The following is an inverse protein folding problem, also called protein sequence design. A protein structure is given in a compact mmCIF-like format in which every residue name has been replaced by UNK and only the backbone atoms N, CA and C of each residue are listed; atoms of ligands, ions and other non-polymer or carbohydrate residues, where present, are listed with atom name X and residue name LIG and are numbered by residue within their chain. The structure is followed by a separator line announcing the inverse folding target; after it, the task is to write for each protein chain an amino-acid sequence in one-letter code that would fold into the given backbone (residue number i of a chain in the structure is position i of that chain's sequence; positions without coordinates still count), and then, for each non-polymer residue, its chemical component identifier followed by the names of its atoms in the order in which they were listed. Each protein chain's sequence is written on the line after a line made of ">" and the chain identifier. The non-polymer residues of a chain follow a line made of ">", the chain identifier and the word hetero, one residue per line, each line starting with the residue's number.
data_IF_964147734671
#
_entry.id   IF_964147734671
#
_cell.length_a   1.000
_cell.length_b   1.000
_cell.length_c   1.000
_cell.angle_alpha   90.00
_cell.angle_beta   90.00
_cell.angle_gamma   90.00
#
_symmetry.space_group_name_H-M   'P 1'
#
loop_
_entity.id
_entity.type
_entity.pdbx_description
1 polymer ?
#
# COMPACT_ATOMS: atom_id res chain seq x y z
N UNK A 1 -65.82 -44.04 -3.91
CA UNK A 1 -65.03 -42.82 -4.34
C UNK A 1 -63.52 -42.44 -3.68
N UNK A 2 -62.66 -42.46 -4.26
CA UNK A 2 -61.43 -42.10 -3.96
C UNK A 2 -60.95 -40.94 -4.65
N UNK A 3 -60.76 -39.48 -4.46
CA UNK A 3 -60.43 -38.57 -5.54
C UNK A 3 -58.74 -38.33 -5.45
N UNK A 4 -57.35 -38.56 -5.90
CA UNK A 4 -56.37 -38.02 -5.80
C UNK A 4 -56.04 -36.60 -5.76
N UNK A 5 -56.19 -35.78 -5.02
CA UNK A 5 -55.06 -34.79 -5.57
C UNK A 5 -53.77 -34.90 -5.50
N UNK A 6 -53.58 -34.70 -6.94
CA UNK A 6 -52.03 -34.39 -6.75
C UNK A 6 -51.65 -32.79 -6.56
N UNK A 7 -51.24 -32.20 -5.51
CA UNK A 7 -50.20 -31.09 -5.48
C UNK A 7 -48.97 -30.90 -6.38
N UNK A 8 -49.28 -30.55 -6.88
CA UNK A 8 -47.85 -29.85 -7.97
C UNK A 8 -47.26 -28.58 -7.23
N UNK A 9 -45.97 -29.12 -6.27
CA UNK A 9 -44.96 -28.11 -5.50
C UNK A 9 -43.76 -27.95 -6.79
N UNK A 10 -44.48 -26.73 -6.76
CA UNK A 10 -43.56 -25.55 -7.63
C UNK A 10 -42.56 -24.73 -6.76
N UNK A 11 -41.01 -25.77 -7.16
CA UNK A 11 -40.16 -25.07 -6.79
C UNK A 11 -39.24 -24.12 -7.24
N UNK A 12 -39.71 -22.90 -6.84
CA UNK A 12 -38.41 -21.25 -7.35
C UNK A 12 -37.27 -21.66 -7.09
N UNK A 13 -36.55 -22.21 -8.19
CA UNK A 13 -34.98 -22.39 -8.36
C UNK A 13 -34.56 -20.62 -8.02
N UNK A 14 -34.07 -20.08 -6.63
CA UNK A 14 -33.60 -18.48 -6.83
C UNK A 14 -32.12 -18.77 -7.59
N UNK A 15 -31.92 -18.13 -8.59
CA UNK A 15 -30.21 -18.35 -9.29
C UNK A 15 -29.81 -17.40 -8.88
N UNK A 16 -28.64 -17.49 -8.16
CA UNK A 16 -27.70 -16.61 -7.03
C UNK A 16 -26.93 -15.83 -8.73
N UNK A 17 -27.65 -14.42 -8.60
CA UNK A 17 -26.26 -13.65 -9.49
C UNK A 17 -25.08 -13.38 -8.41
N UNK A 18 -24.36 -13.96 -9.06
CA UNK A 18 -22.74 -14.03 -8.40
C UNK A 18 -22.84 -12.80 -9.14
N UNK A 19 -22.35 -11.48 -7.94
CA UNK A 19 -21.79 -10.21 -8.93
C UNK A 19 -20.45 -10.34 -9.18
N UNK A 20 -20.10 -9.57 -10.63
CA UNK A 20 -18.50 -9.76 -11.03
C UNK A 20 -18.27 -8.55 -10.40
N UNK A 21 -18.13 -7.89 -9.29
CA UNK A 21 -17.43 -6.95 -8.84
C UNK A 21 -18.03 -6.57 -7.20
N UNK A 22 -17.28 -5.74 -6.45
CA UNK A 22 -17.80 -5.08 -5.45
C UNK A 22 -17.25 -3.44 -5.21
N UNK A 23 -17.94 -2.89 -4.46
CA UNK A 23 -17.91 -1.44 -3.81
C UNK A 23 -16.69 -0.72 -3.38
N UNK A 24 -15.86 -0.21 -3.89
CA UNK A 24 -15.03 0.34 -2.14
C UNK A 24 -15.27 1.76 -2.51
N UNK A 25 -16.03 2.29 -1.54
CA UNK A 25 -16.10 3.70 -1.01
C UNK A 25 -14.93 4.41 -0.41
N UNK A 26 -14.42 5.01 -1.09
CA UNK A 26 -13.44 5.98 -0.82
C UNK A 26 -14.12 7.34 0.26
N UNK A 27 -13.72 7.54 1.60
CA UNK A 27 -14.33 8.67 1.94
C UNK A 27 -12.85 9.94 2.46
N UNK A 28 -13.18 10.49 2.34
CA UNK A 28 -12.36 12.04 2.96
C UNK A 28 -12.78 12.40 4.07
N UNK A 29 -11.93 11.89 5.17
CA UNK A 29 -11.79 12.48 6.93
C UNK A 29 -11.08 13.92 6.84
N UNK A 30 -10.07 13.76 5.97
CA UNK A 30 -9.68 14.87 6.09
C UNK A 30 -9.64 16.45 6.32
N UNK A 31 -8.97 17.22 6.39
CA UNK A 31 -9.64 18.81 6.19
C UNK A 31 -10.02 19.69 5.33
N UNK A 32 -8.37 19.34 4.63
CA UNK A 32 -8.33 19.43 2.88
C UNK A 32 -8.95 18.25 1.65
N UNK A 33 -9.02 18.95 0.63
CA UNK A 33 -9.77 17.81 -0.19
C UNK A 33 -8.17 16.52 -0.94
N UNK A 34 -9.02 15.75 -0.80
CA UNK A 34 -8.00 14.53 -1.37
C UNK A 34 -8.10 14.50 -3.32
N UNK A 35 -6.61 14.13 -3.67
CA UNK A 35 -7.00 14.34 -4.99
C UNK A 35 -6.57 12.37 -5.13
N UNK A 36 -7.44 11.34 -5.27
CA UNK A 36 -7.63 10.52 -5.15
C UNK A 36 -6.93 10.08 -7.04
N UNK A 37 -5.71 9.22 -6.67
CA UNK A 37 -5.08 8.55 -7.94
C UNK A 37 -5.52 7.55 -7.79
N UNK A 38 -5.91 6.79 -9.34
CA UNK A 38 -5.79 5.31 -9.21
C UNK A 38 -4.74 5.22 -10.53
N UNK A 39 -3.97 3.70 -10.34
CA UNK A 39 -3.43 3.40 -10.85
C UNK A 39 -3.25 1.84 -11.29
N UNK A 40 -3.28 1.42 -12.04
CA UNK A 40 -3.45 -0.43 -12.82
C UNK A 40 -2.21 -0.76 -13.34
N UNK A 41 -1.74 -1.94 -13.14
CA UNK A 41 -0.85 -2.97 -12.75
C UNK A 41 -0.50 -3.04 -14.07
N UNK A 42 -1.29 -3.25 -14.87
CA UNK A 42 -0.97 -3.39 -16.72
C UNK A 42 -1.16 -1.59 -17.48
N UNK A 43 -1.48 -0.41 -16.74
CA UNK A 43 -1.21 0.69 -16.85
C UNK A 43 -0.43 1.81 -16.42
N UNK A 44 0.78 2.42 -17.11
CA UNK A 44 1.30 3.41 -16.15
C UNK A 44 1.08 4.91 -15.94
N UNK A 45 -0.20 5.00 -16.55
CA UNK A 45 -1.43 6.56 -16.33
C UNK A 45 -2.05 6.37 -15.44
N UNK A 46 -2.06 7.52 -14.49
CA UNK A 46 -2.87 7.66 -13.66
C UNK A 46 -4.21 8.09 -14.35
N UNK A 47 -5.18 7.83 -13.31
CA UNK A 47 -6.45 8.29 -13.53
C UNK A 47 -6.50 8.88 -11.88
N UNK A 48 -7.25 10.38 -11.96
CA UNK A 48 -7.36 11.28 -10.44
C UNK A 48 -8.73 11.77 -10.81
N UNK A 49 -9.48 11.81 -9.61
CA UNK A 49 -10.64 12.63 -9.46
C UNK A 49 -10.29 13.32 -7.69
N UNK A 50 -11.00 14.35 -7.69
CA UNK A 50 -10.67 15.08 -6.23
C UNK A 50 -12.75 14.78 -5.24
N UNK A 51 -11.54 14.51 -4.45
CA UNK A 51 -12.63 14.29 -3.11
C UNK A 51 -12.77 15.30 -1.91
N UNK A 52 -13.98 16.11 -1.59
CA UNK A 52 -14.01 17.29 -0.88
C UNK A 52 -14.14 16.49 0.15
N UNK A 53 -12.94 18.02 1.20
CA UNK A 53 -13.53 17.35 2.96
C UNK A 53 -14.65 17.21 3.40
N UNK A 54 -15.18 15.99 3.31
CA UNK A 54 -16.22 15.30 4.36
C UNK A 54 -17.01 14.61 3.07
N UNK A 55 -16.62 14.41 1.79
CA UNK A 55 -17.30 13.42 0.93
C UNK A 55 -16.61 12.43 0.16
N UNK A 56 -17.52 11.33 0.05
CA UNK A 56 -16.90 10.03 -0.57
C UNK A 56 -17.31 9.76 -1.97
N UNK A 57 -16.54 8.77 -2.74
CA UNK A 57 -16.53 8.46 -4.28
C UNK A 57 -16.92 7.07 -3.96
N UNK A 58 -17.65 6.60 -4.92
CA UNK A 58 -17.45 4.73 -4.89
C UNK A 58 -16.92 4.51 -6.56
N UNK A 59 -15.87 3.20 -6.26
CA UNK A 59 -15.57 1.96 -7.16
C UNK A 59 -15.80 1.27 -7.37
N UNK A 60 -15.93 0.89 -8.39
CA UNK A 60 -16.22 -0.41 -8.62
C UNK A 60 -14.99 -0.86 -9.29
N UNK A 61 -14.78 -2.48 -8.24
CA UNK A 61 -13.53 -3.61 -8.43
C UNK A 61 -14.29 -4.73 -9.49
N UNK A 62 -13.86 -4.70 -10.53
CA UNK A 62 -14.20 -5.77 -10.96
C UNK A 62 -13.66 -7.16 -10.93
N UNK A 63 -13.60 -8.56 -11.52
CA UNK A 63 -12.45 -9.47 -11.40
C UNK A 63 -11.92 -9.46 -12.44
N UNK A 64 -10.27 -9.87 -11.91
CA UNK A 64 -9.11 -9.50 -12.96
C UNK A 64 -8.76 -8.15 -12.67
N UNK A 65 -9.09 -7.07 -11.84
CA UNK A 65 -8.51 -6.00 -11.36
C UNK A 65 -7.06 -6.26 -10.31
N UNK A 66 -6.25 -5.36 -10.83
CA UNK A 66 -4.61 -4.97 -9.66
C UNK A 66 -4.31 -3.63 -10.14
N UNK A 67 -4.05 -2.92 -9.15
CA UNK A 67 -4.25 -1.76 -9.15
C UNK A 67 -4.25 -0.82 -7.69
N UNK A 68 -3.77 0.04 -7.19
CA UNK A 68 -3.63 1.35 -6.42
C UNK A 68 -4.23 2.53 -6.67
N UNK A 69 -4.99 2.66 -5.09
CA UNK A 69 -5.39 3.73 -4.78
C UNK A 69 -4.40 5.18 -4.09
N UNK A 70 -4.46 6.08 -4.11
CA UNK A 70 -3.55 7.13 -2.92
C UNK A 70 -3.95 8.55 -2.98
N UNK A 71 -3.59 9.02 -1.92
CA UNK A 71 -3.80 10.92 -2.60
C UNK A 71 -2.37 11.42 -3.12
N UNK A 72 -2.36 11.83 -3.87
CA UNK A 72 -1.41 12.43 -4.76
C UNK A 72 -1.04 11.87 -5.82
N UNK A 73 0.29 12.29 -6.58
CA UNK A 73 0.73 11.43 -7.22
C UNK A 73 2.41 11.70 -7.14
N UNK A 74 2.58 12.03 -5.77
CA UNK A 74 3.99 12.70 -5.16
C UNK A 74 4.49 11.07 -4.63
N UNK A 75 5.91 11.01 -4.42
CA UNK A 75 6.52 10.20 -3.59
C UNK A 75 5.92 9.52 -2.61
N UNK A 76 5.52 10.57 -1.49
CA UNK A 76 5.04 10.26 0.19
C UNK A 76 3.93 9.50 -0.13
N UNK A 77 3.13 9.10 -1.69
CA UNK A 77 2.10 8.84 -1.34
C UNK A 77 1.84 6.98 -0.58
N UNK A 78 0.71 7.31 0.14
CA UNK A 78 0.31 6.24 0.82
C UNK A 78 -0.39 5.39 -0.17
N UNK A 79 -0.15 3.86 -0.50
CA UNK A 79 -0.90 3.36 -1.31
C UNK A 79 -1.81 2.11 -0.76
N UNK A 80 -3.47 1.77 -1.32
CA UNK A 80 -3.99 1.37 -1.02
C UNK A 80 -4.12 0.06 -2.03
N UNK A 81 -3.55 -1.16 -1.59
CA UNK A 81 -4.51 -1.91 -3.10
C UNK A 81 -5.21 -3.06 -3.07
N UNK A 82 -5.27 -3.30 -4.54
CA UNK A 82 -6.62 -4.40 -4.44
C UNK A 82 -6.23 -5.09 -5.53
N UNK A 83 -6.55 -6.69 -5.42
CA UNK A 83 -6.00 -7.20 -6.49
C UNK A 83 -7.62 -8.34 -6.52
N UNK A 84 -7.94 -8.66 -7.56
CA UNK A 84 -8.94 -9.89 -7.69
C UNK A 84 -8.29 -10.80 -8.96
N UNK A 85 -7.11 -10.87 -9.08
CA UNK A 85 -6.39 -11.72 -9.97
C UNK A 85 -6.20 -12.93 -9.52
N UNK A 86 -6.19 -13.89 -10.26
CA UNK A 86 -5.62 -15.51 -10.53
C UNK A 86 -7.33 -16.58 -10.11
N UNK A 87 -6.99 -17.47 -9.42
CA UNK A 87 -7.98 -18.67 -9.36
C UNK A 87 -8.99 -18.19 -8.27
N UNK A 88 -8.84 -18.01 -7.33
CA UNK A 88 -9.24 -17.97 -6.24
C UNK A 88 -10.45 -16.79 -6.45
N UNK A 89 -11.50 -17.03 -5.92
CA UNK A 89 -12.36 -15.76 -6.01
C UNK A 89 -12.55 -15.13 -4.55
N UNK A 90 -11.55 -14.12 -4.45
CA UNK A 90 -10.68 -13.52 -3.03
C UNK A 90 -10.80 -11.68 -3.71
N UNK A 91 -10.97 -10.89 -2.76
CA UNK A 91 -10.84 -10.03 -2.81
C UNK A 91 -9.18 -9.77 -2.06
N UNK A 92 -8.42 -9.76 -2.61
CA UNK A 92 -7.07 -9.04 -1.95
C UNK A 92 -6.57 -7.42 -1.52
N UNK A 93 -6.22 -6.97 -0.46
CA UNK A 93 -6.16 -5.89 -0.08
C UNK A 93 -4.85 -5.68 1.04
N UNK A 94 -4.16 -4.86 0.74
CA UNK A 94 -3.11 -4.61 1.70
C UNK A 94 -3.25 -2.38 1.45
N UNK A 95 -2.01 -2.34 2.65
CA UNK A 95 -1.54 -0.83 2.44
C UNK A 95 -0.40 -1.20 2.41
N UNK A 96 0.23 -0.23 1.71
CA UNK A 96 1.96 -0.03 0.80
C UNK A 96 2.69 1.53 1.68
N UNK A 97 3.68 1.52 2.17
CA UNK A 97 4.00 2.71 2.53
C UNK A 97 6.06 2.51 2.30
N UNK A 98 6.33 1.61 1.52
CA UNK A 98 7.39 1.34 0.54
C UNK A 98 8.10 2.92 -0.47
N UNK A 99 9.20 3.67 0.10
CA UNK A 99 9.04 4.52 -1.26
C UNK A 99 9.13 4.17 -2.07
N UNK A 100 9.08 4.67 -3.15
CA UNK A 100 9.12 4.47 -4.25
C UNK A 100 10.51 4.82 -5.06
N UNK A 101 10.91 4.09 -6.44
CA UNK A 101 12.53 4.88 -6.84
C UNK A 101 13.40 4.16 -6.28
N UNK A 102 13.62 2.80 -5.60
CA UNK A 102 14.63 2.31 -5.02
C UNK A 102 15.64 2.34 -6.60
N UNK A 103 16.89 2.17 -5.64
CA UNK A 103 18.28 2.49 -6.22
C UNK A 103 18.47 1.19 -6.79
N UNK A 104 18.78 0.58 -8.08
CA UNK A 104 18.87 -0.61 -8.48
C UNK A 104 19.95 -1.46 -7.65
N UNK A 105 19.64 -2.73 -7.54
CA UNK A 105 19.88 -3.98 -6.21
C UNK A 105 18.87 -3.66 -5.19
N UNK A 106 18.42 -2.46 -4.96
CA UNK A 106 17.36 -2.33 -3.67
C UNK A 106 16.07 -2.91 -3.75
N UNK A 107 15.33 -3.44 -4.82
CA UNK A 107 14.14 -3.39 -5.24
C UNK A 107 13.98 -4.82 -4.06
N UNK A 108 14.63 -5.38 -3.18
CA UNK A 108 13.72 -5.91 -2.25
C UNK A 108 14.67 -5.86 -1.05
N UNK A 109 14.86 -4.63 -0.46
CA UNK A 109 15.07 -4.41 1.13
C UNK A 109 14.26 -4.55 1.75
N UNK A 110 14.58 -5.22 2.91
CA UNK A 110 14.56 -5.89 4.08
C UNK A 110 14.24 -5.34 4.73
N UNK A 111 14.10 -3.87 5.15
CA UNK A 111 13.70 -3.42 6.45
C UNK A 111 12.99 -1.51 5.55
N UNK A 112 12.12 -0.86 6.20
CA UNK A 112 11.80 0.27 6.25
C UNK A 112 12.88 1.46 5.92
N UNK A 113 13.43 0.98 6.70
CA UNK A 113 14.94 2.25 6.55
C UNK A 113 16.09 1.76 5.73
N UNK A 114 16.30 0.91 4.95
CA UNK A 114 17.04 0.09 4.25
C UNK A 114 16.02 0.98 3.07
N UNK A 115 14.51 0.35 2.62
CA UNK A 115 14.36 1.03 1.94
C UNK A 115 14.63 2.62 1.58
N UNK A 116 13.93 3.56 1.90
CA UNK A 116 14.46 4.81 2.75
C UNK A 116 15.64 5.32 2.45
N UNK A 117 16.45 4.76 2.81
CA UNK A 117 18.36 5.01 2.22
C UNK A 117 18.72 4.63 1.17
N UNK A 118 17.89 3.71 0.56
CA UNK A 118 18.13 3.32 -0.96
C UNK A 118 16.62 3.58 -2.14
N UNK A 119 16.46 5.03 -1.77
CA UNK A 119 15.10 5.58 -2.73
C UNK A 119 15.78 6.93 -3.12
N UNK A 120 15.29 7.22 -4.44
CA UNK A 120 15.66 8.76 -4.61
C UNK A 120 15.09 9.76 -3.34
N UNK A 121 13.81 9.58 -3.11
CA UNK A 121 12.97 10.47 -2.03
C UNK A 121 13.15 9.96 -0.90
N UNK A 122 12.82 8.95 -0.46
CA UNK A 122 13.43 7.88 1.04
C UNK A 122 11.88 8.44 1.82
N UNK A 123 10.77 8.73 1.32
CA UNK A 123 9.71 8.79 1.35
C UNK A 123 8.61 8.06 0.45
N UNK A 124 7.64 7.80 1.77
CA UNK A 124 6.66 6.23 1.11
C UNK A 124 5.28 6.73 2.06
N UNK A 125 5.28 8.13 2.64
CA UNK A 125 3.96 8.05 3.59
C UNK A 125 3.34 9.70 3.78
N UNK A 126 2.09 10.35 3.45
CA UNK A 126 1.76 11.18 3.22
C UNK A 126 0.61 11.47 4.12
N UNK A 127 -0.59 10.05 4.11
CA UNK A 127 -2.01 10.76 4.36
C UNK A 127 -2.11 9.40 5.29
N UNK A 128 -2.73 9.32 6.56
CA UNK A 128 -3.34 8.49 7.00
C UNK A 128 -4.69 7.67 6.49
N UNK A 129 -4.82 6.36 6.93
CA UNK A 129 -5.48 5.04 6.09
C UNK A 129 -5.88 4.49 7.08
N UNK A 130 -7.25 4.42 6.39
CA UNK A 130 -8.07 2.37 6.93
C UNK A 130 -8.65 2.27 6.30
N UNK A 131 -8.35 0.80 5.82
CA UNK A 131 -9.47 0.13 5.18
C UNK A 131 -10.45 -0.77 5.87
N UNK A 132 -11.51 -0.91 5.11
CA UNK A 132 -12.37 -1.51 6.42
C UNK A 132 -13.58 -2.62 5.95
N UNK A 133 -13.44 -3.93 5.73
CA UNK A 133 -14.19 -4.60 4.57
C UNK A 133 -15.81 -4.02 5.81
N UNK A 134 -16.65 -4.47 4.69
CA UNK A 134 -18.21 -3.76 5.45
C UNK A 134 -19.02 -5.40 6.00
N UNK A 135 -18.68 -6.20 5.51
CA UNK A 135 -19.15 -7.26 5.73
C UNK A 135 -17.80 -8.61 5.58
N UNK A 136 -18.03 -9.44 5.72
CA UNK A 136 -17.39 -11.29 5.83
C UNK A 136 -16.31 -11.14 6.80
N UNK A 137 -16.26 -10.21 7.68
CA UNK A 137 -14.73 -9.91 8.73
C UNK A 137 -14.93 -11.19 9.71
N UNK A 138 -13.75 -11.63 9.12
CA UNK A 138 -13.53 -13.10 10.20
C UNK A 138 -12.59 -12.87 11.45
N UNK A 139 -11.98 -11.40 11.44
CA UNK A 139 -10.79 -11.48 12.97
C UNK A 139 -9.62 -11.77 12.71
N UNK A 140 -9.23 -12.48 11.41
CA UNK A 140 -8.34 -13.10 10.32
C UNK A 140 -7.86 -11.89 9.36
N UNK A 141 -8.21 -12.70 8.38
CA UNK A 141 -7.32 -12.42 6.92
C UNK A 141 -8.24 -11.18 6.51
N UNK A 142 -9.66 -11.06 6.64
CA UNK A 142 -10.63 -10.14 6.24
C UNK A 142 -11.25 -9.04 7.25
N UNK A 143 -10.28 -8.56 7.64
CA UNK A 143 -10.68 -7.46 8.84
C UNK A 143 -10.34 -6.27 8.59
N UNK A 144 -10.58 -5.12 9.37
CA UNK A 144 -10.28 -3.93 9.16
C UNK A 144 -8.44 -3.56 9.40
N UNK A 145 -8.05 -2.98 8.37
CA UNK A 145 -6.22 -2.70 8.38
C UNK A 145 -5.96 -1.12 8.81
N UNK A 146 -4.75 -0.37 9.43
CA UNK A 146 -5.16 1.14 9.14
C UNK A 146 -3.62 0.95 9.70
N UNK A 147 -2.88 2.52 8.99
CA UNK A 147 -1.97 3.28 9.30
C UNK A 147 -1.93 4.60 9.13
N UNK A 148 -1.97 4.91 10.29
CA UNK A 148 -1.87 6.36 11.01
C UNK A 148 -0.69 7.07 11.00
N UNK A 149 0.50 6.50 11.22
CA UNK A 149 1.71 7.49 10.44
C UNK A 149 2.76 6.05 9.84
N UNK A 150 3.45 6.80 9.14
CA UNK A 150 5.24 6.41 8.62
C UNK A 150 5.38 5.04 9.55
N UNK A 151 5.54 4.12 8.95
CA UNK A 151 6.01 2.43 9.68
C UNK A 151 4.93 2.09 10.78
N UNK A 152 4.13 2.13 10.12
CA UNK A 152 2.50 1.56 11.20
C UNK A 152 2.56 -0.20 11.04
N UNK A 153 2.25 -0.81 11.48
CA UNK A 153 2.31 -2.07 11.85
C UNK A 153 1.36 -2.68 10.92
N UNK A 154 0.30 -2.30 10.62
CA UNK A 154 -0.37 -3.22 8.88
C UNK A 154 -0.04 -2.97 7.44
N UNK A 155 1.04 -1.76 7.23
CA UNK A 155 1.59 -1.88 6.00
C UNK A 155 2.17 -2.66 5.59
N UNK A 156 2.64 -2.72 4.25
CA UNK A 156 3.85 -3.14 3.80
C UNK A 156 5.02 -1.78 4.11
N UNK A 157 6.07 -2.45 5.00
CA UNK A 157 7.46 -1.48 5.10
C UNK A 157 8.53 -1.60 3.94
N UNK A 158 7.96 -3.41 3.74
CA UNK A 158 9.33 -3.43 2.25
C UNK A 158 8.53 -4.88 1.61
N UNK A 159 9.59 -4.90 0.59
CA UNK A 159 8.50 -5.59 -0.24
C UNK A 159 8.76 -7.44 -0.08
N UNK A 160 9.06 -7.28 0.92
CA UNK A 160 9.10 -8.94 1.16
C UNK A 160 8.38 -8.97 3.14
N UNK A 161 7.74 -8.00 3.22
CA UNK A 161 6.73 -8.07 4.39
C UNK A 161 4.96 -9.13 3.98
N UNK A 162 5.61 -10.20 3.46
CA UNK A 162 4.23 -10.82 3.15
C UNK A 162 3.18 -11.39 4.02
N UNK A 163 3.47 -10.75 5.28
CA UNK A 163 2.36 -10.89 6.34
C UNK A 163 1.49 -9.61 6.29
N UNK A 164 1.63 -8.74 5.54
CA UNK A 164 0.48 -7.27 5.10
C UNK A 164 -0.51 -7.88 4.25
N UNK A 165 -0.54 -8.53 2.88
CA UNK A 165 -1.69 -9.05 2.16
C UNK A 165 -2.53 -9.24 2.82
N UNK A 166 -4.26 -9.30 2.78
CA UNK A 166 -5.28 -9.46 3.77
C UNK A 166 -6.02 -9.92 2.63
N UNK A 167 -7.23 -10.51 2.71
CA UNK A 167 -8.19 -11.37 2.10
C UNK A 167 -9.55 -11.28 2.28
N UNK A 168 -10.77 -10.76 1.76
CA UNK A 168 -11.91 -11.09 1.78
C UNK A 168 -12.66 -11.82 0.84
N UNK A 169 -13.33 -12.60 1.08
CA UNK A 169 -13.95 -13.53 -0.08
C UNK A 169 -14.54 -12.68 -0.92
N UNK A 170 -14.79 -12.65 -2.30
CA UNK A 170 -15.05 -11.56 -3.43
C UNK A 170 -16.49 -11.29 -3.17
N UNK A 171 -16.90 -10.37 -3.79
CA UNK A 171 -18.06 -9.48 -3.43
C UNK A 171 -18.41 -8.82 -2.21
N UNK A 172 -17.09 -9.15 -1.48
CA UNK A 172 -16.82 -7.96 -0.01
C UNK A 172 -17.07 -6.30 -0.83
N UNK A 173 -17.81 -5.46 -0.12
CA UNK A 173 -17.91 -4.40 -0.07
C UNK A 173 -16.85 -4.02 0.77
N UNK A 174 -16.09 -2.64 0.56
CA UNK A 174 -15.07 -1.90 1.54
C UNK A 174 -14.97 -0.58 1.70
N UNK A 175 -14.99 0.06 2.98
CA UNK A 175 -14.90 1.61 2.74
C UNK A 175 -13.26 1.68 3.10
N UNK A 176 -12.74 2.91 2.39
CA UNK A 176 -11.29 3.14 2.96
C UNK A 176 -11.60 4.53 3.12
N UNK A 177 -11.22 5.11 4.08
CA UNK A 177 -11.07 6.26 5.00
C UNK A 177 -10.13 7.08 5.08
N UNK A 178 -9.97 7.90 3.94
CA UNK A 178 -8.65 8.93 4.33
C UNK A 178 -8.77 9.65 6.01
N UNK A 179 -7.84 9.66 6.82
CA UNK A 179 -7.77 10.81 7.68
C UNK A 179 -8.55 10.59 8.58
N UNK A 180 -9.09 8.53 9.54
CA UNK A 180 -9.93 8.63 9.96
C UNK A 180 -10.45 8.80 11.16
N UNK A 181 -9.16 9.71 11.62
CA UNK A 181 -9.00 10.34 13.27
C UNK A 181 -9.44 11.74 13.00
N UNK A 182 -9.56 12.61 11.63
CA UNK A 182 -9.30 13.73 11.02
C UNK A 182 -7.59 14.21 10.74
N UNK A 183 -6.73 15.27 10.70
CA UNK A 183 -5.96 15.54 10.25
C UNK A 183 -5.16 15.47 11.97
N UNK A 184 -5.72 15.37 13.07
CA UNK A 184 -5.19 14.62 14.17
C UNK A 184 -4.11 13.70 14.57
N UNK A 185 -3.75 13.26 13.67
CA UNK A 185 -2.79 11.51 13.70
C UNK A 185 -1.34 12.76 13.75
N UNK A 186 -1.27 13.42 14.51
CA UNK A 186 0.28 13.47 14.90
C UNK A 186 0.54 13.65 16.47
N UNK A 187 -0.01 13.18 17.48
CA UNK A 187 0.56 13.07 18.54
C UNK A 187 0.52 11.45 18.99
N UNK A 188 1.98 11.10 18.79
CA UNK A 188 2.16 9.78 20.06
C UNK A 188 2.05 10.47 21.20
N UNK A 189 0.88 9.91 22.47
CA UNK A 189 0.67 10.82 23.86
C UNK A 189 1.79 9.80 24.26
N UNK A 190 2.90 10.66 24.58
CA UNK A 190 3.51 10.14 25.79
C UNK A 190 2.93 9.95 26.85
N UNK A 191 2.88 8.93 27.18
CA UNK A 191 2.25 8.40 28.54
C UNK A 191 2.61 8.65 29.82
N UNK A 192 2.18 10.10 30.27
CA UNK A 192 2.79 10.49 31.67
C UNK A 192 1.98 9.29 32.23
N UNK A 193 2.76 9.15 33.34
CA UNK A 193 1.90 8.23 34.45
C UNK A 193 1.11 9.39 35.49
N UNK A 194 0.00 9.20 35.32
CA UNK A 194 -0.86 9.92 36.87
C UNK A 194 -1.11 8.71 37.57
N UNK A 195 0.34 9.00 38.81
CA UNK A 195 -0.69 8.59 39.83
C UNK A 195 -1.80 9.68 41.05
N UNK A 196 -2.11 8.88 41.48
CA UNK A 196 -3.54 10.01 42.32
C UNK A 196 -3.32 10.70 43.66
N UNK A 197 -3.05 11.75 43.36
CA UNK A 197 -3.92 12.39 44.77
C UNK A 197 -3.50 12.16 46.02
N UNK A 198 -3.01 13.33 46.92
CA UNK A 198 -3.90 13.70 48.21
C UNK A 198 -3.32 14.79 48.67
N UNK A 199 -4.45 15.56 48.81
CA UNK A 199 -4.74 17.16 49.08
C UNK A 199 -4.41 17.22 50.33
N UNK A 200 -3.83 18.69 50.66
CA UNK A 200 -3.83 19.50 51.68
C UNK A 200 -3.57 20.66 51.28
N UNK A 201 -4.46 21.71 51.69
CA UNK A 201 -4.34 23.28 51.94
C UNK A 201 -3.74 23.51 52.70
N UNK A 202 -2.59 24.66 52.47
CA UNK A 202 -2.42 25.46 53.65
C UNK A 202 -1.64 26.98 52.95
N UNK A 203 -2.20 28.14 52.65
CA UNK A 203 -2.63 29.47 53.23
C UNK A 203 -1.04 30.18 52.33
N UNK A 204 -1.61 30.87 51.11
CA UNK A 204 -1.26 32.63 51.74
C UNK A 204 -0.26 32.90 51.86
N UNK A 205 1.01 33.40 50.74
CA UNK A 205 1.37 34.55 51.44
C UNK A 205 1.90 35.43 49.83
N UNK A 206 2.15 36.48 50.03
CA UNK A 206 1.83 37.54 49.09
C UNK A 206 3.01 38.41 48.90
N UNK A 207 3.90 38.18 47.89
CA UNK A 207 5.19 39.25 47.45
C UNK A 207 5.19 39.04 45.97
N UNK A 208 5.04 40.44 45.55
CA UNK A 208 5.33 40.55 44.29
C UNK A 208 6.17 42.31 44.13
N UNK A 209 6.92 42.36 42.96
CA UNK A 209 7.61 42.00 42.61
C UNK A 209 9.08 42.73 42.73
N UNK A 210 10.39 41.84 42.12
CA UNK A 210 11.75 42.59 42.31
C UNK A 210 12.49 42.75 40.95
N UNK A 211 12.10 43.92 40.29
CA UNK A 211 12.01 44.25 38.97
C UNK A 211 13.75 44.22 38.76
N UNK A 212 13.97 43.66 37.74
CA UNK A 212 15.34 43.76 36.68
C UNK A 212 15.48 43.44 35.27
N UNK A 213 15.85 44.60 34.90
CA UNK A 213 16.39 44.87 33.14
C UNK A 213 17.48 45.48 33.17
N UNK A 214 17.79 45.88 31.79
CA UNK A 214 18.95 45.20 31.19
C UNK A 214 20.26 45.11 30.99
N UNK A 215 21.16 44.16 30.69
CA UNK A 215 22.83 44.41 30.31
C UNK A 215 23.37 44.16 28.96
N UNK A 216 22.76 44.80 28.47
CA UNK A 216 23.81 45.19 27.13
C UNK A 216 25.24 44.29 27.01
N UNK A 217 25.44 43.54 25.74
CA UNK A 217 26.77 43.87 25.51
C UNK A 217 26.54 43.09 23.72
N UNK A 218 26.68 43.79 22.79
CA UNK A 218 27.44 43.44 21.20
C UNK A 218 28.18 44.02 21.03
N UNK A 219 29.47 43.52 20.16
CA UNK A 219 29.92 44.09 19.41
C UNK A 219 29.80 43.35 18.66
N UNK A 220 30.27 44.10 17.00
CA UNK A 220 30.22 44.25 15.73
C UNK A 220 31.34 43.37 15.11
N UNK A 221 31.52 42.95 14.04
CA UNK A 221 33.26 42.82 12.73
C UNK A 221 33.39 41.36 12.57
N UNK A 222 33.39 41.07 11.16
CA UNK A 222 33.49 42.11 10.09
C UNK A 222 33.68 40.72 8.94
N UNK A 223 33.01 41.20 7.56
CA UNK A 223 33.42 40.43 6.83
C UNK A 223 34.44 41.65 5.86
N UNK A 224 35.16 40.59 4.81
CA UNK A 224 35.46 41.27 3.58
C UNK A 224 35.56 40.29 2.36
N UNK A 225 34.72 40.65 1.33
CA UNK A 225 35.40 40.71 0.05
C UNK A 225 35.90 39.30 -0.86
N UNK A 226 35.17 39.69 -2.17
CA UNK A 226 35.34 38.81 -3.27
C UNK A 226 37.08 38.74 -3.99
N UNK A 227 37.23 38.22 -4.89
CA UNK A 227 37.67 38.25 -6.10
C UNK A 227 37.91 36.92 -7.00
N UNK A 228 37.47 37.11 -8.15
CA UNK A 228 37.56 36.44 -9.42
C UNK A 228 39.28 36.29 -9.67
N UNK A 229 39.09 34.76 -10.35
CA UNK A 229 39.55 34.40 -11.53
C UNK A 229 39.30 32.90 -12.12
N UNK A 230 38.75 33.40 -13.68
CA UNK A 230 38.72 33.81 -15.06
C UNK A 230 39.41 32.50 -15.36
N UNK A 231 39.37 31.48 -16.21
CA UNK A 231 39.79 30.73 -17.93
C UNK A 231 41.10 30.11 -17.79
N UNK A 232 40.96 29.15 -18.87
CA UNK A 232 42.20 28.54 -19.36
C UNK A 232 42.56 27.23 -19.43
N UNK A 233 42.83 25.84 -20.08
CA UNK A 233 42.54 25.91 -21.06
C UNK A 233 42.48 24.17 -21.26
N UNK A 234 42.21 24.03 -22.56
CA UNK A 234 42.45 22.27 -23.51
C UNK A 234 42.65 21.38 -23.14
N UNK A 235 42.14 20.19 -23.43
CA UNK A 235 42.83 19.05 -24.40
C UNK A 235 42.69 17.58 -24.15
N UNK A 236 41.98 17.44 -25.05
CA UNK A 236 41.84 15.52 -25.30
C UNK A 236 41.16 14.56 -24.69
N UNK A 237 40.50 13.92 -24.84
CA UNK A 237 39.75 13.17 -26.32
C UNK A 237 40.47 11.54 -26.37
N UNK A 238 39.78 11.02 -25.73
CA UNK A 238 39.63 9.50 -26.36
C UNK A 238 38.39 8.76 -26.40
N UNK A 239 37.71 8.38 -27.65
CA UNK A 239 36.48 7.89 -27.96
C UNK A 239 36.98 6.39 -27.77
N UNK A 240 36.23 5.55 -27.48
CA UNK A 240 36.22 4.05 -27.40
C UNK A 240 34.54 4.00 -27.85
N UNK A 241 34.79 3.12 -29.42
CA UNK A 241 34.38 2.75 -30.71
C UNK A 241 33.69 1.56 -29.90
N UNK A 242 31.91 1.80 -30.36
CA UNK A 242 30.98 0.68 -30.43
C UNK A 242 31.24 -0.37 -31.96
N UNK A 243 31.25 -1.56 -31.31
CA UNK A 243 31.34 -2.85 -32.58
C UNK A 243 29.83 -3.63 -32.20
N UNK A 244 29.52 -3.63 -33.32
CA UNK A 244 28.75 -4.69 -33.28
C UNK A 244 28.37 -5.95 -33.40
N UNK A 245 27.21 -6.48 -32.85
CA UNK A 245 26.59 -7.67 -32.88
C UNK A 245 25.47 -8.35 -33.40
N UNK A 246 25.32 -7.78 -34.08
CA UNK A 246 24.09 -8.40 -35.15
C UNK A 246 23.91 -10.12 -34.88
N UNK A 247 22.56 -10.66 -34.64
CA UNK A 247 23.08 -12.14 -34.00
C UNK A 247 21.14 -12.28 -33.88
N UNK A 248 21.17 -12.50 -35.48
CA UNK A 248 19.41 -13.35 -35.46
C UNK A 248 19.65 -14.50 -34.70
N UNK A 249 18.00 -14.94 -33.80
CA UNK A 249 18.07 -16.17 -34.02
C UNK A 249 16.15 -16.32 -34.61
N UNK A 250 16.24 -17.21 -34.72
CA UNK A 250 14.90 -17.88 -35.62
C UNK A 250 14.41 -18.51 -34.72
N UNK A 251 13.03 -18.88 -34.86
CA UNK A 251 12.49 -19.87 -34.03
C UNK A 251 12.25 -21.05 -34.79
N UNK A 252 12.36 -22.10 -33.95
CA UNK A 252 11.84 -23.62 -34.49
C UNK A 252 11.21 -24.36 -33.25
N UNK A 253 10.21 -24.70 -33.34
CA UNK A 253 9.20 -25.71 -32.24
C UNK A 253 10.06 -27.52 -32.51
N UNK A 254 9.74 -27.68 -31.20
CA UNK A 254 10.36 -29.18 -31.44
C UNK A 254 9.59 -30.18 -31.52
N UNK A 255 10.38 -31.25 -32.71
CA UNK A 255 9.63 -32.69 -33.10
C UNK A 255 9.09 -33.19 -31.96
N UNK A 256 8.02 -33.58 -32.21
CA UNK A 256 7.10 -35.00 -32.17
C UNK A 256 8.09 -36.53 -32.12
N UNK A 257 8.51 -36.99 -30.96
CA UNK A 257 8.63 -38.57 -30.80
C UNK A 257 7.91 -39.39 -30.26
N UNK A 258 6.70 -40.00 -30.78
CA UNK A 258 5.85 -41.06 -29.94
C UNK A 258 6.96 -42.17 -29.36
N UNK A 259 6.82 -42.14 -28.43
CA UNK A 259 6.90 -44.10 -28.07
C UNK A 259 5.68 -44.61 -26.84
N UNK A 260 5.18 -45.17 -27.54
CA UNK A 260 4.07 -46.25 -26.72
C UNK A 260 4.73 -47.38 -25.90
N UNK A 261 4.35 -47.33 -25.03
CA UNK A 261 3.94 -48.42 -24.17
C UNK A 261 3.89 -48.49 -22.66
N UNK A 262 2.09 -48.96 -22.41
CA UNK A 262 1.45 -48.86 -21.21
C UNK A 262 2.20 -50.26 -20.66
N UNK A 263 2.03 -50.08 -19.24
CA UNK A 263 1.44 -51.35 -18.32
C UNK A 263 0.22 -50.69 -17.38
N UNK A 264 -0.46 -51.75 -17.26
CA UNK A 264 -1.78 -51.88 -16.69
C UNK A 264 -1.35 -51.22 -14.64
N UNK A 265 -2.77 -50.71 -14.32
CA UNK A 265 -2.55 -50.36 -12.44
C UNK A 265 -1.94 -50.95 -10.95
N UNK A 266 -1.43 -50.42 -10.41
CA UNK A 266 -1.08 -51.37 -9.40
C UNK A 266 -2.01 -50.19 -8.00
N UNK A 267 -2.63 -50.64 -7.49
CA UNK A 267 -3.62 -49.95 -6.62
C UNK A 267 -2.91 -49.63 -5.24
N UNK A 268 -2.29 -48.44 -5.40
CA UNK A 268 -2.25 -47.94 -3.83
C UNK A 268 -2.97 -46.84 -3.09
N UNK A 269 -2.81 -46.93 -1.80
CA UNK A 269 -3.68 -46.03 -0.89
C UNK A 269 -3.67 -44.65 -1.31
N UNK A 270 -4.25 -43.26 -1.45
CA UNK A 270 -3.75 -41.76 -1.14
C UNK A 270 -2.99 -41.59 0.28
N UNK A 271 -1.85 -41.30 -0.30
CA UNK A 271 -1.58 -40.63 1.04
C UNK A 271 -2.08 -39.17 1.27
N UNK A 272 -2.36 -38.25 2.67
CA UNK A 272 -2.38 -36.96 2.32
C UNK A 272 -1.52 -36.19 1.65
N UNK A 273 -1.73 -35.54 0.75
CA UNK A 273 -0.87 -34.14 0.51
C UNK A 273 -0.92 -33.04 1.24
N UNK A 274 -0.53 -32.78 2.11
CA UNK A 274 -0.24 -30.95 2.46
C UNK A 274 -0.69 -30.11 1.55
N UNK A 275 -1.85 -29.45 1.92
CA UNK A 275 -2.38 -28.24 0.48
C UNK A 275 -0.73 -27.16 0.30
N UNK A 276 -0.67 -27.58 -0.51
CA UNK A 276 0.27 -26.47 -1.02
C UNK A 276 -1.00 -25.08 -0.95
N UNK A 277 0.03 -24.01 0.00
CA UNK A 277 -0.23 -22.55 -0.16
C UNK A 277 -0.07 -22.34 -1.66
N UNK A 278 -0.72 -21.59 -2.03
CA UNK A 278 -0.45 -20.43 -3.62
C UNK A 278 1.13 -19.42 -3.20
N UNK A 279 1.82 -19.74 -4.15
CA UNK A 279 2.98 -18.52 -3.30
C UNK A 279 1.73 -17.27 -4.00
N UNK A 280 1.40 -16.12 -3.48
CA UNK A 280 1.06 -15.17 -4.05
C UNK A 280 2.15 -14.60 -5.06
N UNK A 281 0.96 -13.74 -5.58
CA UNK A 281 1.66 -13.74 -7.30
C UNK A 281 2.51 -11.93 -6.76
N UNK A 282 3.43 -12.66 -7.53
CA UNK A 282 4.59 -10.74 -7.24
C UNK A 282 3.65 -9.36 -7.52
N UNK A 283 3.43 -8.55 -6.53
CA UNK A 283 3.62 -6.77 -6.79
C UNK A 283 4.62 -6.68 -7.49
N UNK A 284 4.13 -6.72 -9.06
CA UNK A 284 5.43 -6.10 -10.17
C UNK A 284 5.49 -4.53 -9.99
N UNK A 285 4.83 -4.08 -8.64
CA UNK A 285 5.76 -2.51 -8.77
C UNK A 285 6.47 -2.01 -7.47
N UNK A 286 7.49 -2.93 -7.30
CA UNK A 286 9.00 -2.73 -6.63
C UNK A 286 9.99 -3.01 -8.08
N UNK A 287 9.38 -2.93 -9.34
CA UNK A 287 10.46 -2.78 -10.45
C UNK A 287 10.18 -1.87 -11.13
N UNK A 288 11.14 -0.96 -11.72
CA UNK A 288 11.48 0.00 -12.90
C UNK A 288 11.07 1.12 -12.65
N UNK A 289 12.20 2.10 -12.50
CA UNK A 289 13.04 3.08 -13.13
C UNK A 289 14.42 2.83 -13.15
#
# INVERSE_FOLDING_TARGET
>A
MVRFLSLASASAAVLATSSNAFTVTFTNGCSSDIDLYTRLASIYTDESETIASGASVDKTIEKGYEGNFRNGSDDAATLIEFATMGDLDLAWFDIGIIPPRLDSGYEFCTSLDECKAHSDSGIGYNTPVQVTPISNTNGDNCRQITCLADGCSDAYNYPKDDTKTHSCPFGTDFTVTFCPSGDGSTTQTTQASSTGSSTQQTTQETTTPATTAPVTEAPATEAPVAQSTAASDDGAGTVHTQDDVNGESETTAPEVTQDDSTPAPTATTPEATPAVTPAATKSKYCVDR
#
